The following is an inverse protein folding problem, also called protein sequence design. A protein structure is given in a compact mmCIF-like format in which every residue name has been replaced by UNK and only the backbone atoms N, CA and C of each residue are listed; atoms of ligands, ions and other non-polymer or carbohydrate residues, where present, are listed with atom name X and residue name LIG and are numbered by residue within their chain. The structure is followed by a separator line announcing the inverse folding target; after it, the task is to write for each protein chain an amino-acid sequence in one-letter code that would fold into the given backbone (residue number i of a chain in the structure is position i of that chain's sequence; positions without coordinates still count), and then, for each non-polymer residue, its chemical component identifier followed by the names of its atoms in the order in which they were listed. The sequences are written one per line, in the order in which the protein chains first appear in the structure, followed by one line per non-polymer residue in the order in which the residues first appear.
data_IF_817271518406
#
_entry.id   IF_817271518406
#
_cell.length_a   1.000
_cell.length_b   1.000
_cell.length_c   1.000
_cell.angle_alpha   90.00
_cell.angle_beta   90.00
_cell.angle_gamma   90.00
#
_symmetry.space_group_name_H-M   'P 1'
#
loop_
_entity.id
_entity.type
_entity.pdbx_description
1 polymer ?
#
# COMPACT_ATOMS: atom_id res chain seq x y z
N UNK A 1 4.03 -11.66 13.67
CA UNK A 1 3.71 -11.59 14.93
C UNK A 1 5.00 -10.96 15.83
N UNK A 2 4.97 -9.54 16.38
CA UNK A 2 6.09 -9.38 17.19
C UNK A 2 6.26 -7.97 16.01
N UNK A 3 5.84 -7.40 15.22
CA UNK A 3 5.85 -6.21 14.49
C UNK A 3 5.33 -4.80 15.19
N UNK A 4 6.39 -3.94 15.16
CA UNK A 4 5.72 -2.66 15.30
C UNK A 4 5.38 -2.11 14.19
N UNK A 5 3.89 -1.53 14.63
CA UNK A 5 3.31 -1.06 13.32
C UNK A 5 2.79 0.63 13.80
N UNK A 6 3.01 1.60 13.27
CA UNK A 6 2.42 3.17 13.03
C UNK A 6 1.73 3.42 11.76
N UNK A 7 0.37 3.43 11.65
CA UNK A 7 -0.51 3.74 10.63
C UNK A 7 -0.49 5.33 11.02
N UNK A 8 -0.76 6.10 9.72
CA UNK A 8 -1.16 7.29 8.99
C UNK A 8 -2.29 7.27 8.64
N UNK A 9 -2.86 8.51 9.23
CA UNK A 9 -4.89 8.67 9.07
C UNK A 9 -4.40 10.05 8.70
N UNK A 10 -5.09 10.78 7.97
CA UNK A 10 -5.35 11.63 7.44
C UNK A 10 -6.81 12.56 7.95
N UNK A 11 -7.60 12.05 8.47
CA UNK A 11 -9.24 12.34 8.66
C UNK A 11 -8.85 11.66 10.46
N UNK A 12 -9.42 13.10 11.43
CA UNK A 12 -9.09 12.58 13.02
C UNK A 12 -10.14 11.43 13.35
N UNK A 13 -11.35 11.86 12.74
CA UNK A 13 -12.45 10.51 13.55
C UNK A 13 -12.16 9.10 13.03
N UNK A 14 -11.68 9.21 11.61
CA UNK A 14 -11.13 7.72 11.44
C UNK A 14 -9.96 7.43 12.40
N UNK A 15 -8.55 8.12 12.45
CA UNK A 15 -7.59 8.17 13.45
C UNK A 15 -8.00 7.53 14.87
N UNK A 16 -9.17 8.55 15.26
CA UNK A 16 -9.73 8.04 16.50
C UNK A 16 -10.79 6.22 16.65
N UNK A 17 -10.70 6.33 15.87
CA UNK A 17 -11.54 4.71 15.53
C UNK A 17 -10.21 3.77 15.14
N UNK A 18 -9.33 4.26 14.38
CA UNK A 18 -8.19 3.45 14.09
C UNK A 18 -7.62 3.01 15.53
N UNK A 19 -7.36 4.13 16.51
CA UNK A 19 -6.61 3.92 17.99
C UNK A 19 -7.73 3.15 19.11
N UNK A 20 -8.93 3.47 18.62
CA UNK A 20 -9.85 2.16 19.38
C UNK A 20 -10.03 1.05 19.11
N UNK A 21 -9.85 0.56 17.99
CA UNK A 21 -9.57 -0.53 17.29
C UNK A 21 -8.57 -1.09 17.76
N UNK A 22 -7.28 -0.92 17.45
CA UNK A 22 -6.14 -1.61 18.86
C UNK A 22 -6.44 -1.85 20.05
N UNK A 23 -6.78 -0.37 20.48
CA UNK A 23 -7.28 -0.96 21.89
C UNK A 23 -8.39 -2.20 22.35
N UNK A 24 -9.37 -2.38 21.53
CA UNK A 24 -10.23 -2.79 21.30
C UNK A 24 -9.63 -4.83 20.93
N UNK A 25 -8.28 -4.72 20.11
CA UNK A 25 -8.13 -5.97 20.10
C UNK A 25 -7.38 -6.39 20.98
N UNK A 26 -6.27 -5.50 21.70
CA UNK A 26 -5.30 -5.83 22.91
C UNK A 26 -3.96 -5.41 21.57
N UNK A 27 -4.18 -4.61 21.01
CA UNK A 27 -3.18 -4.19 20.33
C UNK A 27 -2.29 -2.87 20.57
N UNK A 28 -2.64 -2.66 21.48
CA UNK A 28 -2.27 -1.16 21.43
C UNK A 28 -0.84 -0.73 22.33
N UNK A 29 -0.09 -1.96 22.59
CA UNK A 29 1.41 -2.13 22.55
C UNK A 29 2.22 -2.24 21.32
N UNK A 30 1.72 -2.47 20.39
CA UNK A 30 2.71 -2.67 19.36
C UNK A 30 1.72 -2.40 17.78
N UNK A 31 0.53 -1.97 17.89
CA UNK A 31 -0.06 -0.88 17.21
C UNK A 31 -0.48 0.37 17.39
N UNK A 32 0.05 1.63 16.76
CA UNK A 32 -0.15 3.16 16.91
C UNK A 32 -0.55 4.02 15.83
N UNK A 33 -1.23 4.72 15.92
CA UNK A 33 -1.49 5.45 14.74
C UNK A 33 -1.14 6.91 15.01
N UNK A 34 -1.22 7.97 14.17
CA UNK A 34 -0.27 9.25 13.76
C UNK A 34 -1.53 9.67 12.95
N UNK A 35 -2.18 10.97 13.50
CA UNK A 35 -3.35 11.46 12.79
C UNK A 35 -1.88 12.88 11.59
N UNK A 36 -1.98 12.69 10.26
CA UNK A 36 -1.43 13.61 9.93
C UNK A 36 -1.80 13.36 8.04
N UNK A 37 -1.05 14.13 7.21
CA UNK A 37 -0.86 14.16 5.72
C UNK A 37 0.63 13.46 5.41
N UNK A 38 -0.27 12.79 4.28
CA UNK A 38 1.34 12.69 3.92
C UNK A 38 2.64 13.38 3.41
N UNK A 39 1.96 14.48 3.02
CA UNK A 39 2.59 16.10 1.84
C UNK A 39 3.14 16.62 2.98
N UNK A 40 2.75 16.51 4.52
CA UNK A 40 3.65 17.19 5.28
C UNK A 40 4.90 16.14 5.96
N UNK A 41 5.21 15.10 5.68
CA UNK A 41 5.72 14.11 6.00
C UNK A 41 6.90 14.05 6.93
N UNK A 42 7.46 15.06 6.51
CA UNK A 42 8.49 15.64 7.95
C UNK A 42 8.19 16.06 9.28
N UNK A 43 6.39 16.56 8.74
CA UNK A 43 5.69 17.03 10.51
C UNK A 43 4.97 15.80 10.92
N UNK A 44 4.73 14.74 10.41
CA UNK A 44 4.13 13.67 10.65
C UNK A 44 4.94 12.53 11.33
N UNK A 45 6.05 12.29 10.98
CA UNK A 45 6.85 11.30 11.17
C UNK A 45 8.43 11.75 10.96
N UNK A 46 9.01 11.56 11.72
CA UNK A 46 11.44 10.88 11.38
C UNK A 46 11.46 10.07 9.97
N UNK A 47 12.46 11.47 9.49
CA UNK A 47 12.72 10.25 8.23
C UNK A 47 13.27 8.85 8.82
N UNK A 48 13.64 8.24 7.61
CA UNK A 48 14.47 7.02 8.00
C UNK A 48 13.91 5.83 9.19
N UNK A 49 12.58 5.94 9.69
CA UNK A 49 12.11 5.09 10.71
C UNK A 49 12.20 3.97 10.74
N UNK A 50 11.57 3.21 9.57
CA UNK A 50 11.29 1.80 9.37
C UNK A 50 11.38 1.14 8.31
N UNK A 51 11.94 0.20 9.05
CA UNK A 51 12.02 -1.35 8.21
C UNK A 51 11.11 -1.35 6.78
N UNK A 52 10.44 -1.34 7.26
CA UNK A 52 9.36 -1.81 5.94
C UNK A 52 8.02 -0.22 5.81
N UNK A 53 7.76 -0.01 4.58
CA UNK A 53 6.65 0.80 4.50
C UNK A 53 5.51 0.27 3.44
N UNK A 54 4.51 0.60 3.90
CA UNK A 54 3.38 -0.64 2.99
C UNK A 54 2.67 0.50 2.80
N UNK A 55 2.14 0.42 1.28
CA UNK A 55 0.67 1.85 1.29
C UNK A 55 -0.32 0.80 -0.02
N UNK A 56 -1.50 1.40 0.03
CA UNK A 56 -2.16 0.88 -0.88
C UNK A 56 -2.87 2.25 -0.90
N UNK A 57 -1.92 3.38 -2.14
CA UNK A 57 -2.83 4.58 -2.18
C UNK A 57 -3.96 4.48 -2.95
N UNK A 58 -4.11 5.73 -2.92
CA UNK A 58 -6.34 5.83 -3.52
C UNK A 58 -5.97 5.96 -4.75
N UNK A 59 -6.81 5.20 -5.62
CA UNK A 59 -6.88 4.54 -6.68
C UNK A 59 -7.24 5.74 -7.89
N UNK A 60 -7.16 7.06 -7.81
CA UNK A 60 -7.40 8.45 -8.58
C UNK A 60 -6.81 8.17 -10.04
N UNK A 61 -7.80 7.91 -10.76
CA UNK A 61 -7.74 8.52 -12.33
C UNK A 61 -7.60 9.99 -12.61
N UNK A 62 -7.13 10.20 -13.33
CA UNK A 62 -6.51 12.11 -13.79
C UNK A 62 -8.09 12.56 -14.79
N UNK A 63 -9.08 11.23 -14.58
CA UNK A 63 -9.75 11.74 -15.79
C UNK A 63 -11.03 10.85 -15.83
N UNK A 64 -12.10 10.41 -14.77
CA UNK A 64 -13.25 10.32 -15.03
C UNK A 64 -14.23 10.82 -14.16
N UNK A 65 -14.82 11.67 -15.15
CA UNK A 65 -15.68 12.96 -14.49
C UNK A 65 -17.21 12.06 -13.84
N UNK A 66 -17.57 11.80 -12.64
CA UNK A 66 -18.91 10.90 -12.29
C UNK A 66 -19.05 12.37 -10.67
N UNK A 67 -19.22 13.28 -10.74
CA UNK A 67 -19.77 13.88 -9.32
C UNK A 67 -20.32 12.99 -8.52
N UNK A 68 -20.28 12.72 -7.46
CA UNK A 68 -21.11 12.28 -6.54
C UNK A 68 -21.66 13.45 -5.20
N UNK A 69 -22.45 13.90 -4.88
CA UNK A 69 -22.48 15.16 -4.63
C UNK A 69 -22.63 14.51 -2.50
N UNK A 70 -21.72 13.84 -1.62
CA UNK A 70 -22.28 13.70 -0.45
C UNK A 70 -20.85 14.26 0.33
N UNK A 71 -21.14 14.62 1.81
CA UNK A 71 -20.31 15.15 2.39
C UNK A 71 -18.62 14.49 2.17
N UNK A 72 -18.80 12.81 2.34
CA UNK A 72 -17.81 12.34 2.16
C UNK A 72 -17.22 12.55 0.69
N UNK A 73 -17.95 13.28 -0.40
CA UNK A 73 -17.13 13.59 -1.65
C UNK A 73 -15.98 14.72 -1.60
N UNK A 74 -16.21 15.76 -0.10
CA UNK A 74 -14.93 16.46 -0.22
C UNK A 74 -13.80 16.50 0.77
N UNK A 75 -13.67 15.27 1.73
CA UNK A 75 -12.68 14.73 1.99
C UNK A 75 -12.04 13.97 1.06
N UNK A 76 -12.66 12.78 0.19
CA UNK A 76 -11.85 12.27 -1.03
C UNK A 76 -11.98 13.12 -2.05
N UNK A 77 -12.05 14.39 -2.49
CA UNK A 77 -11.53 15.73 -2.61
C UNK A 77 -9.95 15.73 -2.35
N UNK A 78 -9.93 15.85 -1.04
CA UNK A 78 -8.58 16.16 -0.69
C UNK A 78 -7.69 15.14 -0.66
N UNK A 79 -8.17 13.77 -0.79
CA UNK A 79 -7.31 12.55 -1.34
C UNK A 79 -6.93 12.53 -2.72
N UNK A 80 -7.55 13.01 -3.70
CA UNK A 80 -7.67 13.39 -5.03
C UNK A 80 -6.80 14.29 -4.87
N UNK A 81 -6.21 15.38 -4.77
CA UNK A 81 -4.91 15.85 -4.47
C UNK A 81 -3.80 15.50 -4.52
N UNK A 82 -3.41 14.15 -3.48
CA UNK A 82 -2.36 13.41 -2.98
C UNK A 82 -2.08 12.82 -4.58
N UNK A 83 -0.77 12.88 -4.92
CA UNK A 83 -0.54 12.21 -6.77
C UNK A 83 0.36 11.16 -5.91
N UNK A 84 0.41 10.01 -7.03
CA UNK A 84 1.20 8.75 -6.90
C UNK A 84 2.56 9.20 -6.36
N UNK A 85 3.15 10.07 -7.04
CA UNK A 85 4.92 10.91 -7.02
C UNK A 85 4.73 10.79 -5.37
N UNK A 86 3.71 12.33 -4.58
CA UNK A 86 3.97 12.05 -3.68
C UNK A 86 3.39 11.10 -2.47
N UNK A 87 2.72 10.30 -2.73
CA UNK A 87 2.60 8.68 -2.04
C UNK A 87 4.08 8.29 -1.97
N UNK A 88 4.67 7.68 -3.16
CA UNK A 88 6.18 7.44 -2.98
C UNK A 88 6.94 8.19 -2.62
N UNK A 89 6.89 9.60 -2.73
CA UNK A 89 8.22 10.58 -1.68
C UNK A 89 8.02 10.29 -0.26
N UNK A 90 6.82 10.24 0.24
CA UNK A 90 6.50 9.97 1.56
C UNK A 90 7.10 8.94 1.69
N UNK A 91 6.72 6.99 1.15
CA UNK A 91 7.36 6.12 1.70
C UNK A 91 8.59 5.95 1.58
N UNK A 92 8.89 6.82 0.87
CA UNK A 92 11.08 6.55 0.72
C UNK A 92 11.12 8.00 1.73
N UNK A 93 10.76 9.00 2.24
CA UNK A 93 11.42 9.72 3.01
C UNK A 93 11.11 8.68 4.83
N UNK A 94 10.39 7.73 4.51
CA UNK A 94 9.94 7.12 6.39
C UNK A 94 11.00 5.61 6.21
N UNK A 95 11.04 5.04 4.85
CA UNK A 95 11.87 4.01 4.89
C UNK A 95 13.50 3.80 5.40
N UNK A 96 13.93 3.88 6.82
CA UNK A 96 15.50 3.54 6.42
C UNK A 96 16.34 2.84 4.90
N UNK A 97 16.93 3.37 5.23
CA UNK A 97 18.16 2.74 4.20
C UNK A 97 18.47 0.78 3.84
N UNK A 98 18.21 0.98 2.76
CA UNK A 98 17.83 -0.55 2.80
C UNK A 98 16.86 -1.66 3.19
N UNK A 99 15.76 -0.55 3.61
CA UNK A 99 14.60 -1.00 4.28
C UNK A 99 13.42 -1.15 3.06
N UNK A 100 12.86 -2.16 2.97
CA UNK A 100 11.49 -2.13 1.94
C UNK A 100 10.21 -1.17 2.24
N UNK A 101 10.01 -1.29 0.65
CA UNK A 101 8.95 -0.88 0.06
C UNK A 101 7.76 -1.59 -0.45
N UNK A 102 6.99 -1.37 -0.15
CA UNK A 102 5.58 -2.41 -1.02
C UNK A 102 4.27 -1.29 -1.23
N UNK A 103 3.81 -1.11 -2.23
CA UNK A 103 2.45 -0.79 -2.64
C UNK A 103 1.46 -1.72 -3.62
N UNK A 104 0.54 -1.92 -3.02
CA UNK A 104 -0.47 -2.39 -3.89
C UNK A 104 -1.26 -1.39 -4.75
N UNK A 105 -1.79 -1.62 -5.98
CA UNK A 105 -2.17 -0.37 -6.80
C UNK A 105 -2.97 -1.34 -7.93
N UNK A 106 -3.46 -0.39 -8.93
CA UNK A 106 -4.07 -0.77 -10.65
C UNK A 106 -3.05 -1.24 -11.42
N UNK A 107 -3.26 -2.43 -11.83
CA UNK A 107 -2.09 -3.22 -12.86
C UNK A 107 -1.50 -1.82 -13.84
N UNK A 108 -2.73 -1.40 -14.31
CA UNK A 108 -2.25 -0.26 -15.25
C UNK A 108 -1.67 0.92 -15.15
N UNK A 109 -1.51 0.79 -13.77
CA UNK A 109 -0.55 2.26 -13.44
C UNK A 109 0.66 1.88 -13.17
N UNK A 110 1.46 0.40 -13.21
CA UNK A 110 2.09 -0.14 -12.89
C UNK A 110 3.81 0.28 -13.58
N UNK A 111 3.73 1.14 -14.71
CA UNK A 111 4.73 1.87 -15.64
C UNK A 111 5.24 2.55 -14.63
N UNK A 112 4.08 3.43 -14.12
CA UNK A 112 4.30 5.20 -13.15
C UNK A 112 4.66 4.51 -11.90
N UNK A 113 4.55 3.50 -11.20
CA UNK A 113 5.28 2.87 -10.23
C UNK A 113 6.41 2.60 -10.15
N UNK A 114 6.98 2.11 -11.36
CA UNK A 114 8.33 1.79 -11.51
C UNK A 114 9.40 2.21 -11.67
N UNK A 115 8.53 3.63 -12.27
CA UNK A 115 9.38 5.03 -12.77
C UNK A 115 9.95 5.97 -12.05
N UNK A 116 9.04 5.81 -10.70
CA UNK A 116 8.75 6.58 -9.39
C UNK A 116 10.11 6.01 -8.65
N UNK A 117 10.09 4.54 -8.57
CA UNK A 117 10.81 3.57 -8.13
C UNK A 117 12.62 3.67 -8.27
N UNK A 118 12.28 3.01 -9.41
CA UNK A 118 13.51 3.11 -10.18
C UNK A 118 15.15 3.91 -9.69
N UNK A 119 15.07 4.68 -9.77
CA UNK A 119 15.69 5.90 -9.33
C UNK A 119 16.35 5.65 -7.70
N UNK A 120 15.69 4.91 -6.95
CA UNK A 120 16.11 4.90 -5.38
C UNK A 120 15.78 3.51 -4.67
N UNK A 121 15.31 3.07 -5.46
CA UNK A 121 14.97 1.51 -5.14
C UNK A 121 15.54 0.38 -6.09
N UNK A 122 15.86 -0.69 -5.80
CA UNK A 122 16.20 -1.88 -6.83
C UNK A 122 15.54 -3.09 -5.85
N UNK A 123 15.96 -4.42 -5.93
CA UNK A 123 15.33 -5.63 -6.15
C UNK A 123 14.02 -5.39 -6.24
N UNK A 124 13.53 -5.12 -7.20
CA UNK A 124 12.36 -4.76 -7.22
C UNK A 124 11.28 -6.14 -7.59
N UNK A 125 10.56 -6.30 -7.23
CA UNK A 125 9.44 -7.69 -7.26
C UNK A 125 8.09 -7.04 -7.83
N UNK A 126 7.78 -7.26 -8.84
CA UNK A 126 6.06 -6.92 -9.28
C UNK A 126 5.40 -8.94 -9.50
N UNK A 127 4.49 -8.12 -8.53
CA UNK A 127 3.62 -9.57 -8.30
C UNK A 127 1.70 -9.17 -8.81
N UNK A 128 1.81 -9.68 -9.86
CA UNK A 128 0.02 -9.56 -10.28
C UNK A 128 -0.76 -10.22 -9.58
N UNK A 129 -1.93 -9.71 -9.59
CA UNK A 129 -3.38 -10.14 -8.71
C UNK A 129 -3.68 -10.42 -9.94
N UNK A 130 -4.34 -11.88 -10.13
CA UNK A 130 -5.31 -12.18 -10.89
C UNK A 130 -7.01 -12.28 -10.16
N UNK A 131 -7.63 -11.53 -11.24
CA UNK A 131 -9.13 -11.76 -10.37
C UNK A 131 -9.43 -13.28 -10.45
N UNK A 132 -9.64 -13.96 -11.49
CA UNK A 132 -9.81 -14.83 -11.68
C UNK A 132 -8.22 -15.66 -12.68
N UNK A 133 -8.62 -17.02 -12.78
CA UNK A 133 -7.73 -17.62 -13.57
C UNK A 133 -8.06 -17.56 -15.05
N UNK A 134 -6.57 -17.18 -15.77
CA UNK A 134 -6.89 -16.86 -17.55
C UNK A 134 -7.64 -14.86 -17.64
N UNK A 135 -8.02 -14.43 -16.52
CA UNK A 135 -7.89 -12.93 -16.77
C UNK A 135 -6.85 -12.44 -16.37
N UNK A 136 -6.76 -10.85 -17.01
CA UNK A 136 -6.44 -9.97 -16.76
C UNK A 136 -5.89 -9.85 -15.38
N UNK A 137 -4.66 -9.45 -14.70
CA UNK A 137 -4.63 -8.59 -13.30
C UNK A 137 -4.99 -7.21 -13.50
N UNK A 138 -5.81 -7.16 -12.53
CA UNK A 138 -6.06 -5.74 -12.18
C UNK A 138 -5.76 -5.02 -11.08
N UNK A 139 -4.79 -5.82 -10.73
CA UNK A 139 -4.04 -5.12 -9.45
C UNK A 139 -2.58 -5.92 -9.33
N UNK A 140 -1.68 -5.28 -8.90
CA UNK A 140 -0.33 -5.48 -8.61
C UNK A 140 0.49 -4.72 -7.23
N UNK A 141 1.10 -5.97 -6.84
CA UNK A 141 1.69 -5.70 -6.02
C UNK A 141 3.48 -5.53 -5.85
N UNK A 142 3.81 -4.23 -5.91
CA UNK A 142 5.34 -3.88 -5.93
C UNK A 142 6.22 -4.23 -4.81
N UNK A 143 7.09 -4.60 -4.31
CA UNK A 143 8.02 -4.43 -3.74
C UNK A 143 9.13 -4.15 -4.15
N UNK A 144 9.88 -2.91 -3.59
CA UNK A 144 11.64 -3.38 -3.56
C UNK A 144 12.16 -2.73 -2.24
N UNK A 145 13.25 -2.69 -2.24
CA UNK A 145 14.30 -2.25 -1.16
C UNK A 145 15.18 -0.85 -1.55
N UNK A 146 15.03 0.40 -0.99
CA UNK A 146 15.65 1.27 -0.49
C UNK A 146 17.21 1.19 -1.11
N UNK A 147 17.96 1.94 -1.86
CA UNK A 147 19.62 1.79 -2.27
C UNK A 147 19.65 0.22 -2.49
N UNK A 148 19.23 -0.65 -3.22
CA UNK A 148 19.41 -2.02 -3.52
C UNK A 148 19.82 -1.62 -5.10
N UNK A 149 20.91 -2.45 -5.88
CA UNK A 149 21.16 -2.47 -6.97
C UNK A 149 21.01 -3.70 -7.72
N UNK A 150 19.98 -4.84 -7.23
CA UNK A 150 19.15 -5.56 -8.11
C UNK A 150 18.21 -5.18 -8.88
N UNK A 151 17.91 -5.56 -9.90
CA UNK A 151 17.00 -5.85 -11.33
C UNK A 151 15.99 -6.04 -10.57
N UNK A 152 14.96 -6.20 -12.02
CA UNK A 152 13.29 -6.07 -11.33
C UNK A 152 13.03 -7.86 -11.91
N UNK A 153 12.53 -8.21 -10.63
CA UNK A 153 11.85 -9.57 -10.61
C UNK A 153 10.22 -9.66 -11.16
N UNK A 154 9.70 -10.35 -12.24
CA UNK A 154 8.11 -10.55 -12.45
C UNK A 154 7.87 -12.12 -11.57
N UNK A 155 7.13 -11.73 -10.37
CA UNK A 155 6.48 -12.91 -10.15
C UNK A 155 5.33 -13.92 -10.64
N UNK A 156 5.25 -14.70 -10.44
CA UNK A 156 3.98 -15.86 -11.14
C UNK A 156 2.54 -15.23 -10.69
N UNK A 157 2.72 -14.19 -9.84
CA UNK A 157 1.39 -13.51 -9.26
C UNK A 157 0.44 -14.50 -8.63
N UNK A 158 -0.64 -14.17 -7.90
CA UNK A 158 -2.14 -14.72 -7.01
C UNK A 158 -3.05 -14.57 -7.85
N UNK A 159 -3.72 -15.45 -7.81
CA UNK A 159 -5.28 -15.65 -8.32
C UNK A 159 -6.23 -15.71 -7.23
N UNK A 160 -6.91 -14.71 -7.31
CA UNK A 160 -7.97 -14.56 -5.73
C UNK A 160 -8.98 -15.44 -6.30
N UNK A 161 -9.70 -15.92 -7.64
CA UNK A 161 -10.79 -17.11 -7.58
C UNK A 161 -10.30 -18.22 -8.41
N UNK A 162 -10.74 -19.08 -8.09
CA UNK A 162 -10.81 -20.15 -9.27
C UNK A 162 -11.66 -20.11 -10.31
N UNK A 163 -12.05 -21.15 -11.38
CA UNK A 163 -12.43 -21.21 -12.37
C UNK A 163 -14.49 -21.46 -11.97
N UNK A 164 -14.51 -21.63 -10.80
CA UNK A 164 -15.83 -22.09 -10.04
C UNK A 164 -16.25 -20.70 -9.50
N UNK A 165 -15.43 -19.91 -9.21
CA UNK A 165 -15.49 -18.11 -8.81
C UNK A 165 -15.27 -18.47 -7.10
N UNK A 166 -14.91 -19.42 -6.57
CA UNK A 166 -14.70 -19.78 -5.30
C UNK A 166 -13.04 -18.86 -5.12
N UNK A 167 -12.52 -18.32 -3.83
CA UNK A 167 -11.80 -17.98 -3.33
C UNK A 167 -10.81 -19.26 -3.33
N UNK A 168 -9.41 -18.92 -4.04
CA UNK A 168 -8.01 -20.28 -4.18
C UNK A 168 -7.98 -20.47 -2.68
N UNK A 169 -7.21 -21.21 -2.69
CA UNK A 169 -6.66 -21.91 -1.03
C UNK A 169 -5.45 -20.86 -0.80
N UNK A 170 -4.66 -20.61 -1.51
CA UNK A 170 -3.81 -19.49 -1.51
C UNK A 170 -4.22 -18.55 -0.88
N UNK A 171 -4.86 -17.66 -1.24
CA UNK A 171 -5.59 -16.56 -1.28
C UNK A 171 -6.76 -16.27 -0.40
N UNK A 172 -7.71 -17.52 0.41
CA UNK A 172 -7.59 -18.28 1.69
C UNK A 172 -6.68 -18.24 2.75
N UNK A 173 -5.64 -18.77 2.40
CA UNK A 173 -4.51 -19.03 3.37
C UNK A 173 -3.92 -17.39 3.84
N UNK A 174 -3.38 -16.58 2.94
CA UNK A 174 -3.39 -15.08 2.72
C UNK A 174 -4.20 -14.40 4.23
N UNK A 175 -5.38 -14.40 3.43
CA UNK A 175 -6.71 -13.39 4.18
C UNK A 175 -6.80 -14.02 5.22
N UNK A 176 -7.25 -14.98 5.83
CA UNK A 176 -7.82 -15.76 6.89
C UNK A 176 -6.60 -16.16 7.96
N UNK A 177 -5.52 -16.62 7.51
CA UNK A 177 -4.43 -17.24 8.34
C UNK A 177 -3.06 -16.47 8.61
N UNK A 178 -3.30 -15.06 7.70
CA UNK A 178 -2.01 -14.29 7.60
C UNK A 178 -1.34 -14.81 6.88
N UNK A 179 -0.89 -16.32 6.25
CA UNK A 179 -0.05 -16.42 5.28
C UNK A 179 0.76 -15.25 4.49
N UNK A 180 1.96 -15.47 4.74
CA UNK A 180 2.74 -14.14 4.50
C UNK A 180 2.89 -14.45 3.15
N UNK A 181 3.05 -13.57 2.24
CA UNK A 181 3.38 -13.77 0.33
C UNK A 181 4.86 -13.58 0.32
N UNK A 182 5.67 -15.10 -0.10
CA UNK A 182 6.58 -14.91 -1.36
C UNK A 182 6.85 -14.46 -2.49
N UNK A 183 7.40 -13.57 -2.90
CA UNK A 183 7.61 -13.48 -4.19
C UNK A 183 9.07 -12.92 -4.58
#
# INVERSE_FOLDING_TARGET
PGAQVTGIELQPELHALATQNAENNGLADRVAFVCGDVRTKGRVLPARRFDHVISNPPYIAETSGRRSETRHADLSKREREVTLAEWVEAMLYWVKERGNISIIHRADRLHEIIDLLVPRVGDIRVCPVWPKQGRNANRVLVQGRREARAGLTLAPGITVRDDHDAITPEMEAIQRDGRGLVF
#
